data_IF_500397731666
#
_entry.id   IF_500397731666
#
_cell.length_a   1.000
_cell.length_b   1.000
_cell.length_c   1.000
_cell.angle_alpha   90.00
_cell.angle_beta   90.00
_cell.angle_gamma   90.00
#
_symmetry.space_group_name_H-M   'P 1'
#
loop_
_entity.id
_entity.type
_entity.pdbx_description
1 polymer ?
#
# COMPACT_ATOMS: atom_id res chain seq x y z
N UNK A 1 6.22 -15.72 -15.85
CA UNK A 1 4.94 -16.13 -15.62
C UNK A 1 4.89 -13.89 -16.10
N UNK A 2 4.68 -13.27 -14.83
CA UNK A 2 4.46 -12.09 -15.30
C UNK A 2 5.26 -11.28 -16.50
N UNK A 3 6.17 -11.78 -16.53
CA UNK A 3 7.50 -11.16 -17.99
C UNK A 3 6.85 -11.66 -19.05
N UNK A 4 6.45 -12.46 -18.94
CA UNK A 4 5.96 -13.41 -20.47
C UNK A 4 4.79 -12.41 -21.06
N UNK A 5 3.60 -12.01 -19.76
CA UNK A 5 2.71 -11.46 -19.89
C UNK A 5 2.53 -10.16 -20.27
N UNK A 6 3.59 -9.41 -19.59
CA UNK A 6 4.18 -8.18 -19.91
C UNK A 6 4.59 -8.11 -21.39
N UNK A 7 5.49 -8.67 -21.99
CA UNK A 7 6.12 -8.69 -23.21
C UNK A 7 5.13 -8.77 -23.87
N UNK A 8 3.81 -9.92 -23.70
CA UNK A 8 3.23 -10.28 -24.95
C UNK A 8 1.81 -9.16 -24.78
N UNK A 9 1.13 -8.88 -24.27
CA UNK A 9 0.52 -7.43 -23.82
C UNK A 9 1.09 -6.16 -23.81
N UNK A 10 2.16 -5.73 -24.43
CA UNK A 10 2.70 -4.61 -24.04
C UNK A 10 2.02 -3.60 -25.50
N UNK A 11 1.66 -2.17 -25.22
CA UNK A 11 1.87 -1.43 -24.14
C UNK A 11 1.57 -1.19 -23.03
N UNK A 12 0.64 -2.17 -23.02
CA UNK A 12 -0.02 -2.37 -21.14
C UNK A 12 0.51 -2.76 -20.34
N UNK A 13 0.57 -1.90 -19.44
CA UNK A 13 1.42 -2.07 -17.79
C UNK A 13 0.97 -3.48 -17.16
N UNK A 14 1.95 -4.44 -16.87
CA UNK A 14 1.54 -5.14 -15.76
C UNK A 14 1.96 -4.84 -14.63
N UNK A 15 1.03 -4.63 -13.44
CA UNK A 15 1.03 -4.70 -11.99
C UNK A 15 0.83 -5.84 -11.29
N UNK A 16 1.48 -5.74 -10.14
CA UNK A 16 1.40 -6.99 -9.01
C UNK A 16 2.50 -6.45 -7.61
N UNK A 17 1.79 -6.96 -6.53
CA UNK A 17 2.74 -7.07 -5.48
C UNK A 17 1.85 -7.05 -4.02
N UNK A 18 0.54 -6.98 -4.05
CA UNK A 18 -0.14 -6.74 -3.05
C UNK A 18 0.06 -8.59 -1.85
N UNK A 19 0.61 -9.20 -3.00
CA UNK A 19 0.74 -10.69 -1.94
C UNK A 19 2.00 -11.34 -2.55
N UNK A 20 3.09 -10.43 -2.65
CA UNK A 20 4.43 -10.23 -2.87
C UNK A 20 5.25 -10.70 -1.52
N UNK A 21 5.83 -11.91 -1.23
CA UNK A 21 6.02 -12.31 0.26
C UNK A 21 7.09 -11.54 0.58
N UNK A 22 8.30 -10.79 -0.10
CA UNK A 22 9.28 -9.99 0.58
C UNK A 22 9.85 -9.37 -0.15
N UNK A 23 11.11 -8.24 0.10
CA UNK A 23 11.98 -7.48 -1.03
C UNK A 23 12.48 -8.15 -2.09
N UNK A 24 12.78 -9.69 -1.76
CA UNK A 24 13.43 -10.31 -2.74
C UNK A 24 13.02 -10.60 -4.10
N UNK A 25 11.29 -11.09 -3.68
CA UNK A 25 10.51 -11.13 -4.99
C UNK A 25 10.63 -9.93 -5.90
N UNK A 26 10.19 -9.19 -5.15
CA UNK A 26 10.15 -7.42 -5.52
C UNK A 26 12.02 -7.53 -6.81
N UNK A 27 12.91 -7.73 -6.08
CA UNK A 27 14.11 -7.36 -6.78
C UNK A 27 14.10 -8.40 -7.95
N UNK A 28 13.50 -9.77 -8.14
CA UNK A 28 13.81 -10.32 -8.85
C UNK A 28 12.55 -9.71 -10.25
N UNK A 29 11.59 -9.29 -9.74
CA UNK A 29 10.42 -8.57 -10.94
C UNK A 29 10.98 -7.49 -11.40
N UNK A 30 11.38 -6.84 -10.31
CA UNK A 30 12.45 -5.27 -11.13
C UNK A 30 13.65 -6.08 -12.35
N UNK A 31 14.40 -6.59 -11.97
CA UNK A 31 15.46 -7.36 -12.55
C UNK A 31 14.74 -8.10 -13.86
N UNK A 32 13.66 -8.91 -13.72
CA UNK A 32 13.17 -9.68 -14.87
C UNK A 32 12.31 -8.31 -15.89
N UNK A 33 12.13 -7.20 -15.67
CA UNK A 33 11.51 -6.36 -15.91
C UNK A 33 10.08 -7.04 -16.52
N UNK A 34 9.63 -7.99 -15.48
CA UNK A 34 8.18 -8.05 -15.00
C UNK A 34 6.90 -7.40 -15.05
N UNK A 35 7.19 -6.56 -14.70
CA UNK A 35 6.32 -5.35 -14.12
C UNK A 35 6.57 -4.10 -14.43
N UNK A 36 5.93 -3.59 -15.03
CA UNK A 36 5.55 -1.61 -15.15
C UNK A 36 5.12 -0.88 -13.97
N UNK A 37 3.82 -1.58 -13.22
CA UNK A 37 3.87 -0.79 -11.90
C UNK A 37 3.80 -1.21 -10.85
N UNK A 38 4.68 -0.96 -9.71
CA UNK A 38 5.15 -1.98 -8.30
C UNK A 38 3.48 -1.72 -6.93
N UNK A 39 2.97 -2.81 -6.51
CA UNK A 39 2.10 -3.02 -5.65
C UNK A 39 3.16 -2.63 -4.10
N UNK A 40 3.08 -2.02 -3.45
CA UNK A 40 3.48 -2.20 -2.10
C UNK A 40 2.37 -2.56 -0.84
N UNK A 41 2.61 -3.20 0.35
CA UNK A 41 1.06 -3.89 0.83
C UNK A 41 2.19 -3.31 2.42
N UNK A 42 1.23 -2.91 3.44
CA UNK A 42 1.80 -2.35 4.31
C UNK A 42 1.78 -3.50 5.57
N UNK A 43 1.17 -4.22 5.38
CA UNK A 43 1.33 -5.55 6.34
C UNK A 43 1.09 -6.80 6.21
N UNK A 44 2.02 -6.91 4.34
CA UNK A 44 2.08 -8.53 3.83
C UNK A 44 3.71 -8.42 3.98
N UNK A 45 4.44 -7.42 3.99
CA UNK A 45 6.12 -7.63 3.83
C UNK A 45 6.66 -7.18 5.28
N UNK A 46 7.67 -7.35 5.85
CA UNK A 46 8.57 -7.03 7.26
C UNK A 46 8.44 -5.55 7.19
N UNK A 47 7.47 -4.92 7.88
CA UNK A 47 6.74 -3.71 8.07
C UNK A 47 7.66 -2.39 6.99
N UNK A 48 7.44 -1.30 7.98
CA UNK A 48 8.45 -0.15 7.11
C UNK A 48 9.36 -0.49 6.42
N UNK A 49 10.66 -0.96 7.20
CA UNK A 49 11.63 -1.16 7.01
C UNK A 49 12.29 -2.20 5.56
N UNK A 50 11.06 -3.35 5.96
CA UNK A 50 11.57 -3.93 3.77
C UNK A 50 11.03 -3.05 2.87
N UNK A 51 9.53 -2.09 3.71
CA UNK A 51 9.02 -1.37 2.22
C UNK A 51 10.14 -0.44 1.92
N UNK A 52 10.78 0.21 2.85
CA UNK A 52 11.53 0.97 2.68
C UNK A 52 12.66 0.86 1.56
N UNK A 53 12.95 -0.34 1.53
CA UNK A 53 13.84 -1.23 1.01
C UNK A 53 13.36 -1.47 -0.53
N UNK A 54 12.04 -1.96 -0.78
CA UNK A 54 11.43 -1.82 -2.01
C UNK A 54 11.34 -0.62 -2.46
N UNK A 55 10.54 -0.09 -2.09
CA UNK A 55 10.99 1.85 -2.46
C UNK A 55 12.09 2.23 -3.12
N UNK A 56 12.95 2.25 -2.35
CA UNK A 56 14.27 2.89 -2.75
C UNK A 56 14.77 1.66 -4.36
N UNK A 57 14.60 0.24 -4.83
CA UNK A 57 14.53 -0.94 -5.13
C UNK A 57 13.90 0.00 -6.38
N UNK A 58 12.80 0.20 -6.47
CA UNK A 58 11.29 1.02 -7.20
C UNK A 58 12.13 1.86 -8.23
N UNK A 59 12.52 2.87 -7.26
CA UNK A 59 13.29 4.52 -7.98
C UNK A 59 14.46 3.76 -8.65
N UNK A 60 15.49 3.29 -8.01
CA UNK A 60 16.19 3.08 -8.47
C UNK A 60 16.18 2.15 -10.37
N UNK A 61 15.01 1.52 -10.55
CA UNK A 61 14.95 0.53 -11.36
C UNK A 61 13.97 1.72 -12.67
N UNK A 62 13.70 2.83 -11.70
CA UNK A 62 12.44 3.52 -12.55
C UNK A 62 11.02 3.26 -12.44
N UNK A 63 10.61 2.55 -12.20
CA UNK A 63 9.55 1.75 -11.89
C UNK A 63 8.33 2.38 -10.60
N UNK A 64 6.93 2.97 -11.00
CA UNK A 64 6.48 3.82 -10.28
C UNK A 64 5.60 2.47 -9.09
N UNK A 65 5.70 3.30 -8.16
CA UNK A 65 4.72 2.39 -6.96
C UNK A 65 3.59 2.88 -6.87
N UNK A 66 2.20 2.44 -6.91
CA UNK A 66 1.17 2.31 -6.75
C UNK A 66 0.41 1.29 -5.67
N UNK A 67 0.56 1.68 -4.28
CA UNK A 67 0.27 1.34 -2.99
C UNK A 67 -0.98 0.25 -2.99
N UNK A 68 -1.08 -0.94 -2.63
CA UNK A 68 -1.56 -1.46 -2.52
C UNK A 68 -3.03 -0.69 -1.29
N UNK A 69 -4.14 -0.48 -1.35
CA UNK A 69 -4.55 -0.56 -0.26
C UNK A 69 -6.17 -1.41 0.41
N UNK A 70 -7.49 -0.97 0.78
CA UNK A 70 -8.48 -1.89 1.02
C UNK A 70 -8.08 -3.08 1.98
N UNK A 71 -9.30 -3.80 2.39
CA UNK A 71 -9.59 -4.15 3.59
C UNK A 71 -9.45 -3.44 4.81
N UNK A 72 -9.12 -3.87 5.73
CA UNK A 72 -9.16 -3.07 6.99
C UNK A 72 -7.92 -2.29 7.52
N UNK A 73 -7.90 -1.25 7.84
CA UNK A 73 -6.80 -0.08 8.31
C UNK A 73 -5.75 -0.16 7.00
N UNK A 74 -5.67 -0.54 5.76
CA UNK A 74 -4.83 -0.35 4.89
C UNK A 74 -4.30 0.84 4.19
N UNK A 75 -5.61 1.79 4.30
CA UNK A 75 -5.92 2.97 3.35
C UNK A 75 -4.84 3.71 4.92
N UNK A 76 -5.01 3.40 6.03
CA UNK A 76 -4.69 4.27 7.12
C UNK A 76 -3.25 4.33 7.03
N UNK A 77 -2.71 2.81 6.84
CA UNK A 77 -1.16 2.42 6.98
C UNK A 77 -0.44 3.44 5.62
N UNK A 78 -0.92 2.89 4.26
CA UNK A 78 -0.16 3.03 3.12
C UNK A 78 0.00 4.43 2.79
N UNK A 79 -1.29 5.44 3.20
CA UNK A 79 -1.05 6.75 2.97
C UNK A 79 0.69 7.66 3.65
N UNK A 80 0.91 7.14 3.93
CA UNK A 80 2.34 7.16 4.96
C UNK A 80 3.66 7.01 4.15
N UNK A 81 3.54 5.92 3.47
CA UNK A 81 4.67 5.46 2.55
C UNK A 81 4.62 5.79 1.52
N UNK A 82 3.42 6.32 0.90
CA UNK A 82 2.95 7.26 -0.26
C UNK A 82 3.99 8.69 0.23
N UNK A 83 3.65 9.43 0.85
CA UNK A 83 3.81 10.11 1.67
C UNK A 83 5.25 10.92 1.65
N UNK A 84 6.14 9.38 2.27
CA UNK A 84 7.63 9.28 2.23
C UNK A 84 8.05 8.92 0.83
N UNK A 85 7.59 7.96 0.41
CA UNK A 85 8.04 7.66 -1.16
C UNK A 85 8.30 9.41 -2.35
N UNK A 86 7.36 9.98 -1.95
CA UNK A 86 6.86 11.44 -2.18
C UNK A 86 7.88 12.01 -2.32
N UNK A 87 8.02 12.35 -1.16
CA UNK A 87 8.71 13.78 -0.07
C UNK A 87 10.50 13.15 -0.47
N UNK A 88 11.08 11.63 -0.07
CA UNK A 88 12.17 11.53 0.10
C UNK A 88 12.96 10.38 -0.93
N UNK A 89 12.13 9.91 -1.52
CA UNK A 89 12.64 9.06 -2.57
C UNK A 89 12.28 9.40 -4.08
N UNK A 90 11.07 9.30 -3.88
CA UNK A 90 10.61 9.30 -6.03
C UNK A 90 10.56 10.53 -6.22
N UNK A 91 10.05 11.86 -5.49
CA UNK A 91 10.15 13.17 -5.91
C UNK A 91 8.78 13.26 -6.87
N UNK A 92 8.05 12.40 -7.31
CA UNK A 92 6.92 12.42 -8.63
C UNK A 92 5.55 11.64 -8.16
N UNK A 93 4.48 11.92 -8.63
CA UNK A 93 3.32 11.90 -8.58
C UNK A 93 3.16 11.11 -9.86
N UNK A 94 3.73 10.99 -11.01
CA UNK A 94 3.84 10.75 -12.58
C UNK A 94 3.41 9.01 -12.32
N UNK A 95 2.16 8.83 -12.75
CA UNK A 95 2.32 7.40 -12.94
C UNK A 95 1.65 6.49 -11.62
N UNK A 96 1.83 7.51 -10.52
CA UNK A 96 1.08 7.07 -9.45
C UNK A 96 0.19 7.20 -8.77
N UNK A 97 -0.68 6.01 -7.92
CA UNK A 97 -2.01 6.53 -7.17
C UNK A 97 -1.71 5.55 -6.08
N UNK A 98 -2.28 6.02 -5.30
CA UNK A 98 -3.06 5.26 -4.03
C UNK A 98 -4.30 4.49 -4.16
N UNK A 99 -3.96 3.34 -4.17
CA UNK A 99 -5.48 2.53 -4.06
C UNK A 99 -6.38 3.50 -2.81
N UNK A 100 -7.88 3.49 -3.45
CA UNK A 100 -8.88 3.93 -2.21
C UNK A 100 -10.15 2.74 -1.49
N UNK A 101 -10.72 2.50 -0.52
CA UNK A 101 -11.62 1.65 -0.72
C UNK A 101 -12.70 2.09 0.99
N UNK A 102 -13.35 2.59 0.12
CA UNK A 102 -14.74 3.36 1.40
C UNK A 102 -15.31 2.87 2.32
N UNK A 103 -14.37 1.80 2.94
CA UNK A 103 -14.65 1.09 4.19
C UNK A 103 -13.79 0.95 5.50
N UNK A 104 -14.89 0.87 6.58
CA UNK A 104 -13.98 0.50 7.95
C UNK A 104 -13.35 1.51 8.34
N UNK A 105 -13.60 2.71 7.56
CA UNK A 105 -12.42 4.19 8.07
C UNK A 105 -13.03 4.07 9.88
N UNK A 106 -14.54 4.12 9.87
CA UNK A 106 -15.31 4.47 11.24
C UNK A 106 -14.69 4.23 12.24
N UNK A 107 -14.12 2.71 12.26
CA UNK A 107 -13.28 1.99 13.37
C UNK A 107 -11.56 2.69 13.73
N UNK A 108 -11.80 3.70 13.08
CA UNK A 108 -10.22 3.92 13.68
C UNK A 108 -10.09 5.04 14.66
N UNK A 109 -9.00 5.85 15.52
CA UNK A 109 -9.32 6.90 15.83
C UNK A 109 -8.86 8.11 14.76
N UNK A 110 -8.25 7.97 13.85
CA UNK A 110 -7.36 9.23 13.09
C UNK A 110 -7.56 8.47 11.70
N UNK A 111 -8.77 8.23 10.81
CA UNK A 111 -9.02 7.58 9.78
C UNK A 111 -8.60 8.38 8.84
N UNK A 112 -8.04 8.21 7.74
CA UNK A 112 -7.71 8.85 5.83
C UNK A 112 -8.38 9.81 6.03
N UNK A 113 -8.54 11.03 5.47
CA UNK A 113 -9.13 12.04 4.99
C UNK A 113 -9.05 12.14 3.19
N UNK A 114 -10.05 12.00 2.80
CA UNK A 114 -9.89 12.39 1.15
C UNK A 114 -10.68 13.44 0.91
N UNK A 115 -9.79 14.54 0.17
CA UNK A 115 -10.53 15.75 -0.65
C UNK A 115 -10.42 15.47 -1.96
N UNK A 116 -11.19 15.95 -2.86
CA UNK A 116 -11.30 15.71 -4.01
C UNK A 116 -10.59 14.59 -4.65
N UNK A 117 -10.42 13.44 -4.52
CA UNK A 117 -9.86 12.12 -4.52
C UNK A 117 -8.32 11.95 -4.78
N UNK A 118 -7.89 12.84 -3.22
CA UNK A 118 -6.84 12.87 -3.03
C UNK A 118 -6.64 12.71 -1.70
N UNK A 119 -5.54 11.51 -1.75
CA UNK A 119 -5.21 11.78 0.07
C UNK A 119 -4.75 12.72 0.58
N UNK A 120 -5.51 13.47 2.00
CA UNK A 120 -4.57 14.31 2.60
C UNK A 120 -3.47 13.77 3.89
N UNK A 121 -2.55 14.64 3.59
CA UNK A 121 -1.42 14.15 4.89
C UNK A 121 -2.14 13.99 6.25
N UNK A 122 -1.81 13.06 7.26
CA UNK A 122 -2.08 12.93 8.15
C UNK A 122 -1.36 13.99 9.21
N UNK A 123 -2.40 14.61 10.42
CA UNK A 123 -1.58 15.69 11.20
C UNK A 123 -1.55 14.86 12.79
N UNK A 124 -2.19 14.29 12.60
CA UNK A 124 -1.87 13.05 14.09
C UNK A 124 -1.05 12.48 14.19
N UNK A 125 0.16 12.31 15.13
CA UNK A 125 1.10 11.35 15.71
C UNK A 125 0.73 10.04 15.37
N UNK A 126 1.96 9.33 15.13
CA UNK A 126 1.50 7.96 15.10
C UNK A 126 1.88 7.13 13.09
N UNK A 127 0.80 6.05 13.29
CA UNK A 127 0.64 5.49 12.11
C UNK A 127 -0.63 5.33 11.07
N UNK A 128 -1.70 6.10 12.14
CA UNK A 128 -3.13 5.91 12.03
C UNK A 128 -3.52 4.81 11.94
N UNK A 129 -3.39 3.71 12.58
CA UNK A 129 -3.70 2.49 12.97
C UNK A 129 -4.39 2.15 14.20
N UNK A 130 -4.46 2.92 14.82
CA UNK A 130 -5.15 2.56 16.27
C UNK A 130 -6.71 3.00 16.19
N UNK A 131 -7.22 1.42 16.49
CA UNK A 131 -8.74 0.83 16.51
C UNK A 131 -8.96 1.81 17.45
N UNK A 132 -10.31 2.20 17.76
CA UNK A 132 -11.49 2.76 18.35
C UNK A 132 -11.21 1.00 19.37
N UNK A 133 -11.22 1.77 20.69
CA UNK A 133 -11.92 0.38 22.48
C UNK A 133 -12.84 -0.61 21.88
N UNK A 134 -13.96 0.31 20.99
CA UNK A 134 -15.33 -0.09 20.73
C UNK A 134 -15.60 -0.95 19.64
N UNK A 135 -14.95 -0.97 18.66
CA UNK A 135 -14.51 -1.36 18.00
C UNK A 135 -13.97 -3.07 17.96
N UNK A 136 -12.95 -2.70 18.49
CA UNK A 136 -12.29 -3.75 19.32
C UNK A 136 -13.18 -4.71 19.93
N UNK A 137 -13.95 -4.33 20.79
CA UNK A 137 -15.02 -4.99 21.52
C UNK A 137 -16.08 -5.40 20.87
N UNK A 138 -16.72 -4.72 20.17
CA UNK A 138 -17.76 -5.39 18.92
C UNK A 138 -17.42 -6.38 17.96
N UNK A 139 -16.56 -6.50 17.62
CA UNK A 139 -15.98 -7.16 16.40
C UNK A 139 -14.78 -8.76 17.07
N UNK A 140 -14.41 -8.15 18.18
CA UNK A 140 -13.84 -9.32 18.25
C UNK A 140 -14.01 -10.71 18.14
N UNK A 141 -13.58 -11.73 17.57
CA UNK A 141 -13.39 -12.97 16.63
C UNK A 141 -13.47 -13.84 18.07
N UNK A 142 -14.44 -14.73 18.01
CA UNK A 142 -15.74 -15.25 18.22
C UNK A 142 -16.66 -14.42 19.14
N UNK A 143 -15.86 -13.64 20.11
CA UNK A 143 -17.19 -13.06 21.34
C UNK A 143 -18.10 -12.04 21.28
N UNK A 144 -17.31 -11.09 20.24
CA UNK A 144 -17.68 -9.85 20.10
C UNK A 144 -19.36 -10.04 19.43
N UNK A 145 -19.77 -8.97 19.97
CA UNK A 145 -21.50 -8.58 19.93
C UNK A 145 -21.87 -8.89 18.32
N UNK A 146 -21.00 -8.79 17.21
CA UNK A 146 -21.37 -8.53 15.84
C UNK A 146 -21.34 -10.40 15.01
N UNK A 147 -20.45 -10.88 16.17
CA UNK A 147 -20.67 -12.08 16.00
C UNK A 147 -21.41 -13.83 16.15
N UNK A 148 -22.68 -13.16 17.28
CA UNK A 148 -23.60 -13.72 18.05
C UNK A 148 -25.00 -13.73 17.00
#
# INVERSE_FOLDING_TARGET
>A
GHAAIAKAIAPIQVATGEHCQNRVLFKQFLQAGAIGVLQIDSCRIGGVNEILSVLLMAAKFGIPVCPHAGGVGLCEYVQHLALFDFIAVSGSLEDRLCEYADHLHEHFLNPLVMQHGHYMPPTAPGYSITMKPESLAEFAFPNGAAWR
#
